data_IF_004144535412
#
_entry.id   IF_004144535412
#
_cell.length_a   1.000
_cell.length_b   1.000
_cell.length_c   1.000
_cell.angle_alpha   90.00
_cell.angle_beta   90.00
_cell.angle_gamma   90.00
#
_symmetry.space_group_name_H-M   'P 1'
#
loop_
_entity.id
_entity.type
_entity.pdbx_description
1 polymer ?
#
# COMPACT_ATOMS: atom_id res chain seq x y z
N UNK A 1 16.53 -9.40 -7.91
CA UNK A 1 15.97 -8.69 -8.55
C UNK A 1 17.23 -7.13 -8.66
N UNK A 2 17.08 -6.60 -10.04
CA UNK A 2 18.32 -5.81 -10.31
C UNK A 2 18.50 -4.66 -9.00
N UNK A 3 19.21 -3.75 -8.83
CA UNK A 3 18.81 -2.64 -7.84
C UNK A 3 18.31 -1.86 -8.51
N UNK A 4 18.40 -1.49 -9.78
CA UNK A 4 17.74 -0.50 -10.52
C UNK A 4 16.02 -0.94 -9.90
N UNK A 5 15.72 -2.29 -10.31
CA UNK A 5 14.29 -2.77 -10.13
C UNK A 5 14.03 -2.10 -8.62
N UNK A 6 14.72 -2.64 -7.78
CA UNK A 6 13.95 -2.33 -6.59
C UNK A 6 14.08 -0.96 -6.41
N UNK A 7 15.19 -0.11 -6.02
CA UNK A 7 14.97 1.76 -6.45
C UNK A 7 13.65 1.76 -7.26
N UNK A 8 13.62 1.50 -8.39
CA UNK A 8 12.66 1.80 -8.52
C UNK A 8 10.74 1.58 -8.15
N UNK A 9 10.68 0.12 -7.91
CA UNK A 9 9.66 -0.17 -7.12
C UNK A 9 9.53 0.51 -5.93
N UNK A 10 10.44 0.62 -4.75
CA UNK A 10 10.28 1.65 -3.70
C UNK A 10 10.17 2.51 -4.21
N UNK A 11 10.05 3.60 -4.92
CA UNK A 11 9.91 5.17 -5.42
C UNK A 11 8.57 4.98 -5.62
N UNK A 12 7.99 3.89 -6.77
CA UNK A 12 6.54 3.60 -6.89
C UNK A 12 5.91 3.86 -5.56
N UNK A 13 6.21 2.94 -4.77
CA UNK A 13 5.12 2.95 -3.66
C UNK A 13 5.30 4.31 -3.15
N UNK A 14 6.18 5.21 -3.06
CA UNK A 14 6.44 6.55 -2.82
C UNK A 14 5.44 7.45 -2.93
N UNK A 15 5.48 7.46 -4.56
CA UNK A 15 4.76 8.51 -5.35
C UNK A 15 3.38 8.20 -5.41
N UNK A 16 3.33 6.52 -5.72
CA UNK A 16 2.00 6.89 -5.64
C UNK A 16 1.09 7.19 -4.46
N UNK A 17 1.73 6.93 -3.29
CA UNK A 17 1.33 7.16 -2.10
C UNK A 17 0.89 8.77 -2.11
N UNK A 18 2.17 9.61 -2.20
CA UNK A 18 2.40 11.06 -2.06
C UNK A 18 0.93 11.39 -3.27
N UNK A 19 1.02 11.04 -4.74
CA UNK A 19 -0.20 11.52 -5.38
C UNK A 19 -1.43 11.31 -5.24
N UNK A 20 -1.60 10.19 -4.59
CA UNK A 20 -3.49 10.37 -4.04
C UNK A 20 -3.44 11.21 -2.93
N UNK A 21 -2.82 11.05 -1.92
CA UNK A 21 -3.04 12.15 -0.74
C UNK A 21 -2.99 13.78 -1.48
N UNK A 22 -2.09 13.98 -2.45
CA UNK A 22 -2.46 15.34 -3.32
C UNK A 22 -3.66 15.15 -4.36
N UNK A 23 -4.37 14.28 -4.82
CA UNK A 23 -5.57 14.24 -5.49
C UNK A 23 -6.69 14.11 -4.40
N UNK A 24 -6.30 13.66 -3.41
CA UNK A 24 -7.66 13.67 -2.58
C UNK A 24 -7.67 14.95 -1.37
N UNK A 25 -6.31 15.67 -1.36
CA UNK A 25 -5.96 17.07 -0.90
C UNK A 25 -6.13 16.36 0.49
N UNK A 26 -5.86 15.64 1.10
CA UNK A 26 -6.33 15.04 2.63
C UNK A 26 -4.95 13.74 2.56
N UNK A 27 -4.52 13.57 3.58
CA UNK A 27 -3.83 12.44 3.61
C UNK A 27 -2.45 12.72 4.35
N UNK A 28 -1.78 11.43 4.47
CA UNK A 28 0.09 11.78 5.18
C UNK A 28 0.70 10.88 4.69
N UNK A 29 1.55 11.79 3.59
CA UNK A 29 2.36 11.24 3.10
C UNK A 29 4.23 10.55 3.11
N UNK A 30 4.07 11.62 4.61
CA UNK A 30 5.16 11.44 5.62
C UNK A 30 5.69 9.94 5.92
N UNK A 31 4.74 9.02 6.40
CA UNK A 31 5.07 7.48 6.85
C UNK A 31 5.08 6.94 5.45
N UNK A 32 4.30 7.04 4.18
CA UNK A 32 4.62 6.27 3.22
C UNK A 32 5.97 6.46 2.62
N UNK A 33 6.73 7.91 2.30
CA UNK A 33 7.82 8.34 1.96
C UNK A 33 8.89 7.39 2.73
N UNK A 34 8.89 7.34 4.23
CA UNK A 34 9.99 6.74 5.24
C UNK A 34 9.67 5.65 4.92
N UNK A 35 8.65 5.21 5.31
CA UNK A 35 8.61 3.57 5.31
C UNK A 35 8.77 2.52 3.94
N UNK A 36 8.65 3.15 2.76
CA UNK A 36 8.70 2.49 1.65
C UNK A 36 9.48 1.33 1.37
N UNK A 37 11.06 1.89 1.65
CA UNK A 37 12.34 0.43 1.92
C UNK A 37 11.41 -0.65 2.47
N UNK A 38 11.72 -0.24 4.07
CA UNK A 38 11.59 -1.42 4.71
C UNK A 38 9.75 -2.55 4.49
N UNK A 39 8.77 -1.44 3.78
CA UNK A 39 7.53 -2.60 4.16
C UNK A 39 7.47 -3.28 2.57
N UNK A 40 8.62 -2.74 1.35
CA UNK A 40 9.05 -3.01 0.21
C UNK A 40 9.80 -4.41 0.56
N UNK A 41 11.14 -4.42 1.69
CA UNK A 41 11.80 -5.15 2.22
C UNK A 41 10.74 -6.81 2.93
N UNK A 42 9.78 -6.45 4.03
CA UNK A 42 9.01 -6.87 4.37
C UNK A 42 7.75 -7.92 2.88
N UNK A 43 7.79 -7.01 2.35
CA UNK A 43 5.98 -7.80 1.68
C UNK A 43 6.35 -8.41 0.73
N UNK A 44 8.11 -8.18 -0.12
CA UNK A 44 8.15 -9.15 -1.20
C UNK A 44 9.56 -9.65 -0.44
N UNK A 45 9.91 -10.38 0.11
CA UNK A 45 11.21 -11.14 0.91
C UNK A 45 10.64 -11.71 1.86
N UNK A 46 9.76 -11.55 2.51
CA UNK A 46 9.43 -12.18 4.23
C UNK A 46 8.00 -12.38 4.38
N UNK A 47 7.36 -11.57 4.13
CA UNK A 47 5.49 -11.90 4.26
C UNK A 47 5.39 -13.19 3.39
N UNK A 48 4.82 -14.13 3.81
CA UNK A 48 4.46 -15.62 3.06
C UNK A 48 2.58 -15.46 2.92
N UNK A 49 2.41 -14.67 1.67
CA UNK A 49 0.80 -14.17 1.99
C UNK A 49 0.33 -14.75 -0.03
N UNK A 50 -0.93 -14.08 -0.19
CA UNK A 50 -1.46 -14.56 -1.50
C UNK A 50 -2.48 -13.63 -2.07
N UNK A 51 -2.08 -12.89 -2.77
CA UNK A 51 -3.22 -11.65 -3.20
C UNK A 51 -4.11 -11.91 -4.12
N UNK A 52 -4.14 -13.33 -4.70
CA UNK A 52 -5.41 -14.67 -5.04
C UNK A 52 -6.09 -14.48 -4.19
N UNK A 53 -5.67 -15.08 -2.84
CA UNK A 53 -6.63 -15.80 -1.75
C UNK A 53 -6.08 -14.92 -0.53
N UNK A 54 -6.93 -13.87 -0.03
CA UNK A 54 -6.48 -13.03 0.87
C UNK A 54 -6.94 -13.33 2.08
N UNK A 55 -8.04 -14.61 2.13
CA UNK A 55 -8.09 -14.93 3.23
C UNK A 55 -7.44 -16.66 3.73
N UNK A 56 -6.35 -16.79 2.84
CA UNK A 56 -5.61 -18.34 2.56
C UNK A 56 -4.91 -17.94 4.85
N UNK A 57 -5.82 -19.12 4.83
CA UNK A 57 -5.44 -19.34 6.74
C UNK A 57 -3.92 -19.49 7.28
N UNK A 58 -3.21 -19.99 6.58
CA UNK A 58 -1.31 -20.19 6.56
C UNK A 58 -0.57 -18.51 6.12
N UNK A 59 -1.19 -17.57 5.62
CA UNK A 59 -0.84 -16.73 5.38
C UNK A 59 -0.33 -15.42 6.70
N UNK A 60 0.66 -15.14 6.14
CA UNK A 60 1.20 -14.24 7.48
C UNK A 60 0.16 -13.09 7.56
N UNK A 61 0.43 -12.61 8.92
CA UNK A 61 -0.41 -11.41 9.07
C UNK A 61 0.27 -10.07 9.35
N UNK A 62 -0.35 -9.07 8.47
CA UNK A 62 0.20 -7.53 8.65
C UNK A 62 -0.23 -6.85 9.05
N UNK A 63 -0.07 -5.94 9.92
CA UNK A 63 -0.54 -4.64 10.88
C UNK A 63 -0.58 -3.46 10.68
N UNK A 64 -1.01 -2.38 9.92
CA UNK A 64 -0.35 -0.97 10.09
C UNK A 64 -0.55 -0.52 11.35
N UNK A 65 -0.23 -0.27 12.32
CA UNK A 65 -0.32 0.42 13.39
C UNK A 65 -0.34 1.76 13.73
N UNK A 66 0.23 2.37 12.80
CA UNK A 66 0.26 3.96 12.53
C UNK A 66 -0.13 3.67 10.79
N UNK A 67 -2.00 3.84 11.34
CA UNK A 67 -3.15 3.75 10.27
C UNK A 67 -2.92 4.76 9.91
N UNK A 68 -2.81 6.10 10.07
CA UNK A 68 -2.76 7.50 9.22
C UNK A 68 -1.88 7.16 8.01
N UNK A 69 -0.69 6.35 7.86
CA UNK A 69 0.05 6.11 6.89
C UNK A 69 -0.64 5.02 5.41
N UNK A 70 -2.32 4.76 5.64
CA UNK A 70 -2.97 4.14 4.68
C UNK A 70 -2.60 3.86 3.19
N UNK A 71 -2.20 5.43 2.54
CA UNK A 71 -1.74 5.10 1.72
C UNK A 71 -0.23 3.86 1.04
N UNK A 72 0.25 3.61 1.70
CA UNK A 72 1.56 2.52 2.12
C UNK A 72 0.74 1.44 1.60
N UNK A 73 -0.24 1.16 2.29
CA UNK A 73 -0.54 -0.36 2.38
C UNK A 73 -1.73 -0.09 0.95
N UNK A 74 -2.60 0.75 0.76
CA UNK A 74 -2.72 0.45 -0.52
C UNK A 74 -1.99 0.38 -1.75
N UNK A 75 -0.75 1.30 -1.88
CA UNK A 75 0.44 0.86 -2.31
C UNK A 75 0.72 -0.51 -2.91
N UNK A 76 1.23 -0.88 -1.59
CA UNK A 76 1.32 -2.06 -1.37
C UNK A 76 0.05 -3.46 -2.14
N UNK A 77 -0.84 -2.99 -1.53
CA UNK A 77 -1.97 -3.96 -2.00
C UNK A 77 -2.03 -4.11 -3.67
N UNK A 78 -1.93 -2.95 -3.99
CA UNK A 78 -2.21 -2.34 -5.49
C UNK A 78 -0.76 -3.64 -6.19
N UNK A 79 0.49 -2.90 -5.64
CA UNK A 79 1.71 -3.36 -6.37
C UNK A 79 1.72 -5.19 -6.58
N UNK A 80 1.10 -5.70 -5.34
CA UNK A 80 0.93 -6.68 -5.08
C UNK A 80 0.34 -7.93 -5.63
N UNK A 81 -0.92 -7.20 -5.89
CA UNK A 81 -2.17 -7.89 -7.08
C UNK A 81 -3.11 -8.11 -6.44
N UNK A 82 -3.07 -7.28 -5.04
CA UNK A 82 -4.80 -7.73 -4.81
C UNK A 82 -5.60 -6.98 -5.34
N UNK A 83 -7.25 -7.19 -5.21
CA UNK A 83 -8.02 -6.19 -5.86
C UNK A 83 -8.06 -5.26 -5.28
N UNK A 84 -6.99 -3.98 -5.10
CA UNK A 84 -6.85 -2.90 -5.20
C UNK A 84 -6.69 -2.07 -6.95
N UNK A 85 -7.59 -1.54 -7.44
CA UNK A 85 -6.79 -1.33 -8.60
C UNK A 85 -6.02 0.45 -8.20
N UNK A 86 -6.10 0.78 -9.47
CA UNK A 86 -5.37 2.46 -9.46
C UNK A 86 -6.25 3.09 -10.12
N UNK A 87 -7.48 2.55 -10.02
CA UNK A 87 -8.84 3.74 -10.01
C UNK A 87 -9.39 3.80 -8.20
N UNK A 88 -9.11 2.86 -7.72
CA UNK A 88 -9.23 2.36 -6.48
C UNK A 88 -8.70 3.94 -5.70
N UNK A 89 -7.19 3.84 -6.20
CA UNK A 89 -5.89 4.52 -5.52
C UNK A 89 -6.42 5.52 -5.76
N UNK A 90 -6.77 6.20 -6.57
CA UNK A 90 -6.92 7.89 -7.52
C UNK A 90 -8.33 8.04 -6.59
N UNK A 91 -9.19 7.16 -6.12
CA UNK A 91 -10.57 7.72 -5.54
C UNK A 91 -9.99 7.67 -3.76
N UNK A 92 -8.78 7.66 -3.32
CA UNK A 92 -8.48 7.78 -2.00
C UNK A 92 -9.40 8.83 -1.38
N UNK A 93 -9.57 8.59 0.22
CA UNK A 93 -10.39 9.44 1.11
C UNK A 93 -11.75 9.68 -0.17
N UNK A 94 -12.23 9.04 -0.89
CA UNK A 94 -13.90 9.50 -1.42
C UNK A 94 -14.72 8.89 -0.85
N UNK A 95 -16.08 8.90 -0.96
CA UNK A 95 -17.36 8.45 -0.76
C UNK A 95 -17.01 7.27 -0.93
N UNK A 96 -17.90 6.45 -0.29
CA UNK A 96 -17.83 4.99 -0.97
C UNK A 96 -16.39 4.28 -1.78
N UNK A 97 -15.38 4.66 -1.49
CA UNK A 97 -14.16 4.09 -2.07
C UNK A 97 -13.21 2.96 -1.19
N UNK A 98 -12.99 1.88 -1.79
CA UNK A 98 -12.61 0.79 -0.83
C UNK A 98 -10.78 1.46 0.00
N UNK A 99 -10.48 2.54 -0.41
CA UNK A 99 -9.52 2.77 0.09
C UNK A 99 -9.38 4.53 0.96
N UNK A 100 -10.36 3.90 2.23
CA UNK A 100 -10.64 5.17 3.49
C UNK A 100 -9.23 5.47 4.02
N UNK A 101 -9.72 6.80 4.51
CA UNK A 101 -8.62 7.50 4.97
C UNK A 101 -7.67 6.68 6.28
N UNK A 102 -8.01 5.85 6.86
CA UNK A 102 -7.28 4.20 7.60
C UNK A 102 -7.65 3.50 7.34
N UNK A 103 -6.99 2.30 7.23
CA UNK A 103 -7.68 0.82 6.77
C UNK A 103 -8.79 0.66 7.67
N UNK A 104 -9.38 -0.06 6.89
CA UNK A 104 -10.85 -0.67 7.40
C UNK A 104 -11.27 -2.28 7.15
N UNK A 105 -11.16 -3.10 8.35
CA UNK A 105 -11.56 -4.24 7.46
C UNK A 105 -12.67 -4.54 7.54
N UNK A 106 -13.26 -5.22 6.28
CA UNK A 106 -14.70 -5.77 6.11
C UNK A 106 -14.40 -6.10 4.61
#
# INVERSE_FOLDING_TARGET
MTNDLQSRAINTLRFLSADAVQQANSGHPGLPMGAAAMAFTLWTRHLRHNPRNPKWMGRDRFILSGGHGSMLLYSLLHLTGYAVSLDDIRNFRQFGSITPGHPEYG
#
